data_IF_020611957676
#
_entry.id   IF_020611957676
#
_cell.length_a   1.000
_cell.length_b   1.000
_cell.length_c   1.000
_cell.angle_alpha   90.00
_cell.angle_beta   90.00
_cell.angle_gamma   90.00
#
_symmetry.space_group_name_H-M   'P 1'
#
loop_
_entity.id
_entity.type
_entity.pdbx_description
1 polymer ?
#
# COMPACT_ATOMS: atom_id res chain seq x y z
N UNK A 1 12.01 -104.33 34.02
CA UNK A 1 11.00 -104.40 32.95
C UNK A 1 9.54 -104.41 32.51
N UNK A 2 8.97 -104.61 33.90
CA UNK A 2 7.60 -104.33 33.90
C UNK A 2 7.31 -103.16 34.13
N UNK A 3 8.11 -102.41 34.52
CA UNK A 3 7.32 -100.88 35.15
C UNK A 3 7.76 -99.62 34.09
N UNK A 4 8.98 -100.28 33.28
CA UNK A 4 9.54 -99.25 31.55
C UNK A 4 8.08 -99.96 30.65
N UNK A 5 7.34 -101.33 30.62
CA UNK A 5 6.38 -101.40 29.58
C UNK A 5 5.18 -100.64 29.83
N UNK A 6 5.11 -100.33 31.72
CA UNK A 6 3.74 -99.80 31.90
C UNK A 6 3.80 -98.47 31.83
N UNK A 7 4.85 -97.80 31.72
CA UNK A 7 5.29 -96.71 31.26
C UNK A 7 5.66 -96.10 29.16
N UNK A 8 5.54 -97.22 28.80
CA UNK A 8 5.40 -96.79 27.50
C UNK A 8 3.67 -96.94 26.78
N UNK A 9 2.73 -97.39 27.57
CA UNK A 9 1.90 -98.32 27.93
C UNK A 9 0.53 -97.06 27.96
N UNK A 10 1.33 -96.10 28.95
CA UNK A 10 0.35 -95.04 29.85
C UNK A 10 1.01 -93.71 28.87
N UNK A 11 2.18 -93.63 28.30
CA UNK A 11 2.76 -92.78 27.51
C UNK A 11 2.00 -92.60 25.97
N UNK A 12 2.08 -93.67 25.77
CA UNK A 12 0.96 -93.94 23.69
C UNK A 12 -0.36 -93.66 24.38
N UNK A 13 -0.87 -93.71 25.63
CA UNK A 13 -2.19 -93.81 25.77
C UNK A 13 -2.55 -92.12 25.70
N UNK A 14 -2.02 -91.62 26.39
CA UNK A 14 -1.78 -89.88 26.66
C UNK A 14 -1.67 -89.52 25.32
N UNK A 15 -0.66 -89.75 24.89
CA UNK A 15 -0.02 -89.20 23.40
C UNK A 15 -1.42 -89.33 22.25
N UNK A 16 -1.86 -90.93 21.96
CA UNK A 16 -3.09 -90.89 21.33
C UNK A 16 -4.34 -89.94 21.84
N UNK A 17 -4.63 -89.65 23.08
CA UNK A 17 -5.55 -88.70 23.82
C UNK A 17 -5.27 -87.52 23.12
N UNK A 18 -3.81 -86.75 23.12
CA UNK A 18 -3.62 -85.77 22.62
C UNK A 18 -4.11 -85.55 21.31
N UNK A 19 -3.92 -86.15 20.59
CA UNK A 19 -3.70 -86.67 18.95
C UNK A 19 -5.10 -86.36 18.21
N UNK A 20 -6.00 -86.70 19.34
CA UNK A 20 -7.90 -86.62 18.65
C UNK A 20 -8.26 -84.89 19.59
N UNK A 21 -7.72 -84.25 20.35
CA UNK A 21 -7.81 -83.49 20.82
C UNK A 21 -7.68 -81.91 20.30
N UNK A 22 -6.33 -82.19 19.46
CA UNK A 22 -5.70 -80.67 18.70
C UNK A 22 -7.08 -80.75 17.39
N UNK A 23 -7.40 -82.00 16.46
CA UNK A 23 -8.35 -81.52 15.61
C UNK A 23 -9.88 -81.40 15.95
N UNK A 24 -10.20 -81.77 17.47
CA UNK A 24 -11.65 -81.39 17.93
C UNK A 24 -11.38 -80.25 18.09
N UNK A 25 -10.77 -79.22 18.41
CA UNK A 25 -10.71 -78.21 19.30
C UNK A 25 -10.69 -76.92 17.57
N UNK A 26 -9.66 -78.04 17.02
CA UNK A 26 -9.65 -77.13 15.48
C UNK A 26 -10.85 -77.21 14.70
N UNK A 27 -11.60 -78.53 14.79
CA UNK A 27 -12.68 -78.06 14.41
C UNK A 27 -13.89 -76.95 14.81
N UNK A 28 -13.70 -77.35 16.16
CA UNK A 28 -14.55 -76.21 17.27
C UNK A 28 -14.34 -74.38 16.51
N UNK A 29 -12.79 -74.50 16.67
CA UNK A 29 -12.46 -72.98 16.48
C UNK A 29 -12.92 -72.54 14.78
N UNK A 30 -12.78 -73.93 13.97
CA UNK A 30 -13.13 -73.16 12.14
C UNK A 30 -14.53 -72.92 12.06
N UNK A 31 -15.37 -73.70 13.16
CA UNK A 31 -16.98 -73.49 12.98
C UNK A 31 -17.51 -72.45 13.68
N UNK A 32 -16.59 -72.00 14.60
CA UNK A 32 -17.02 -70.55 15.35
C UNK A 32 -16.24 -69.46 14.59
N UNK A 33 -15.15 -69.65 13.71
CA UNK A 33 -14.58 -68.79 12.78
C UNK A 33 -15.72 -68.66 11.85
N UNK A 34 -16.03 -69.43 10.98
CA UNK A 34 -17.33 -69.47 10.25
C UNK A 34 -18.52 -68.61 10.72
N UNK A 35 -18.85 -68.90 11.62
CA UNK A 35 -20.13 -68.06 12.41
C UNK A 35 -19.79 -66.93 12.37
N UNK A 36 -18.33 -66.64 12.68
CA UNK A 36 -17.99 -65.00 13.13
C UNK A 36 -18.07 -64.12 11.23
N UNK A 37 -17.90 -64.92 10.18
CA UNK A 37 -17.62 -64.05 9.08
C UNK A 37 -18.96 -64.06 8.70
N UNK A 38 -19.86 -64.88 9.05
CA UNK A 38 -21.31 -64.97 8.15
C UNK A 38 -22.08 -63.54 9.17
N UNK A 39 -21.48 -63.38 10.36
CA UNK A 39 -21.93 -62.37 11.32
C UNK A 39 -21.54 -61.28 10.81
N UNK A 40 -20.33 -60.98 10.49
CA UNK A 40 -19.50 -60.02 9.89
C UNK A 40 -20.42 -59.31 8.67
N UNK A 41 -20.25 -60.51 7.58
CA UNK A 41 -21.21 -60.11 6.53
C UNK A 41 -22.34 -59.38 6.80
N UNK A 42 -23.52 -60.09 7.64
CA UNK A 42 -24.94 -60.38 7.96
C UNK A 42 -25.08 -58.28 8.30
N UNK A 43 -23.83 -58.23 9.03
CA UNK A 43 -23.95 -56.73 9.75
C UNK A 43 -23.63 -56.04 8.74
N UNK A 44 -22.47 -56.01 7.92
CA UNK A 44 -21.84 -54.94 7.06
C UNK A 44 -23.32 -54.49 6.01
N UNK A 45 -23.91 -55.64 5.23
CA UNK A 45 -25.16 -56.33 4.36
C UNK A 45 -26.28 -55.01 5.45
N UNK A 46 -26.73 -55.33 6.48
CA UNK A 46 -27.75 -55.19 7.20
C UNK A 46 -27.30 -52.92 7.09
N UNK A 47 -25.81 -52.67 7.69
CA UNK A 47 -25.65 -51.64 7.54
C UNK A 47 -25.56 -50.67 5.89
N UNK A 48 -25.44 -51.10 4.92
CA UNK A 48 -25.57 -50.51 3.63
C UNK A 48 -26.85 -51.19 3.45
N UNK A 49 -27.97 -51.76 3.72
CA UNK A 49 -28.93 -51.50 3.86
C UNK A 49 -29.98 -50.88 4.40
N UNK A 50 -29.28 -50.49 5.39
CA UNK A 50 -29.92 -49.45 6.17
C UNK A 50 -29.96 -47.56 5.56
N UNK A 51 -28.14 -47.62 4.85
CA UNK A 51 -27.75 -46.45 5.06
C UNK A 51 -28.64 -46.60 3.26
N UNK A 52 -28.75 -47.36 1.81
CA UNK A 52 -29.71 -47.11 1.26
C UNK A 52 -31.20 -47.10 1.56
N UNK A 53 -31.74 -47.41 2.87
CA UNK A 53 -32.97 -47.34 3.30
C UNK A 53 -33.58 -45.89 3.27
N UNK A 54 -31.71 -45.31 4.59
CA UNK A 54 -32.24 -44.08 4.86
C UNK A 54 -32.28 -43.06 3.39
N UNK A 55 -31.53 -43.72 2.73
CA UNK A 55 -31.13 -42.33 1.52
C UNK A 55 -32.43 -42.95 0.38
N UNK A 56 -33.31 -43.98 0.24
CA UNK A 56 -34.34 -43.77 -0.25
C UNK A 56 -35.57 -43.19 0.49
N UNK A 57 -35.53 -43.37 1.66
CA UNK A 57 -36.85 -42.39 2.12
C UNK A 57 -36.00 -40.92 2.20
N UNK A 58 -34.82 -40.88 2.11
CA UNK A 58 -34.81 -39.45 1.59
C UNK A 58 -34.68 -38.77 0.92
N UNK A 59 -34.64 -39.47 -0.17
CA UNK A 59 -35.16 -39.23 -1.65
C UNK A 59 -37.04 -39.18 -1.69
N UNK A 60 -37.53 -40.01 -1.16
CA UNK A 60 -38.75 -40.26 -0.83
C UNK A 60 -39.63 -38.83 -0.34
N UNK A 61 -39.07 -38.51 0.92
CA UNK A 61 -39.71 -37.16 1.65
C UNK A 61 -38.61 -36.08 1.10
N UNK A 62 -37.53 -36.19 0.54
CA UNK A 62 -37.48 -34.38 0.34
C UNK A 62 -38.26 -34.19 -1.08
N UNK A 63 -38.88 -33.62 -1.10
CA UNK A 63 -39.87 -32.81 -2.14
C UNK A 63 -38.82 -32.17 -3.42
N UNK A 64 -39.55 -32.68 -4.28
CA UNK A 64 -38.80 -32.85 -5.60
C UNK A 64 -37.98 -31.64 -5.63
N UNK A 65 -36.72 -32.06 -5.56
CA UNK A 65 -35.99 -31.38 -5.39
C UNK A 65 -35.67 -30.58 -7.10
N UNK A 66 -36.29 -29.39 -7.47
CA UNK A 66 -35.91 -28.60 -8.42
C UNK A 66 -34.59 -27.84 -8.58
N UNK A 67 -33.49 -29.00 -8.34
CA UNK A 67 -32.22 -28.61 -8.40
C UNK A 67 -31.69 -28.02 -9.63
N UNK A 68 -32.45 -28.40 -10.58
CA UNK A 68 -32.27 -27.90 -12.28
C UNK A 68 -33.25 -26.35 -12.24
N UNK A 69 -34.32 -26.33 -12.11
CA UNK A 69 -34.71 -25.44 -12.24
C UNK A 69 -34.36 -24.21 -11.32
N UNK A 70 -34.40 -24.27 -10.05
CA UNK A 70 -33.70 -23.24 -9.14
C UNK A 70 -32.46 -22.66 -9.42
N UNK A 71 -31.90 -23.97 -9.90
CA UNK A 71 -30.25 -23.71 -10.25
C UNK A 71 -30.15 -22.61 -11.39
N UNK A 72 -30.84 -22.95 -12.15
CA UNK A 72 -31.35 -21.88 -13.80
C UNK A 72 -31.98 -20.98 -13.10
N UNK A 73 -32.58 -20.48 -11.87
CA UNK A 73 -32.95 -19.69 -11.80
C UNK A 73 -32.35 -18.78 -10.89
N UNK A 74 -31.50 -19.43 -10.18
CA UNK A 74 -30.49 -18.42 -9.35
C UNK A 74 -29.48 -18.10 -10.45
N UNK A 75 -29.11 -18.96 -11.31
CA UNK A 75 -27.82 -18.53 -12.15
C UNK A 75 -28.51 -17.51 -12.91
N UNK A 76 -29.81 -18.08 -13.74
CA UNK A 76 -30.82 -16.53 -14.62
C UNK A 76 -30.62 -15.40 -14.01
N UNK A 77 -31.20 -15.15 -12.38
CA UNK A 77 -31.17 -14.34 -11.40
C UNK A 77 -29.58 -13.28 -11.81
N UNK A 78 -28.99 -14.03 -10.95
CA UNK A 78 -27.78 -13.62 -11.38
C UNK A 78 -26.78 -13.04 -12.31
N UNK A 79 -27.23 -14.12 -13.72
CA UNK A 79 -27.00 -13.05 -14.95
C UNK A 79 -28.33 -12.04 -15.34
N UNK A 80 -29.38 -12.30 -14.71
CA UNK A 80 -30.33 -10.53 -14.68
C UNK A 80 -29.69 -9.58 -14.07
N UNK A 81 -29.19 -9.96 -12.75
CA UNK A 81 -28.72 -8.99 -12.18
C UNK A 81 -27.42 -8.41 -12.64
N UNK A 82 -26.38 -9.18 -13.26
CA UNK A 82 -25.34 -9.44 -14.16
C UNK A 82 -25.96 -8.38 -15.47
N UNK A 83 -26.89 -8.77 -16.02
CA UNK A 83 -27.13 -8.14 -17.22
C UNK A 83 -27.76 -6.42 -16.93
N UNK A 84 -28.02 -6.51 -15.74
CA UNK A 84 -28.78 -5.40 -14.99
C UNK A 84 -27.93 -4.62 -14.56
N UNK A 85 -27.01 -4.71 -13.79
CA UNK A 85 -25.54 -4.13 -13.10
C UNK A 85 -25.06 -3.31 -14.93
N UNK A 86 -24.82 -4.46 -16.17
CA UNK A 86 -24.31 -4.04 -17.11
C UNK A 86 -25.33 -3.54 -17.61
N UNK A 87 -26.53 -3.19 -18.34
CA UNK A 87 -27.62 -2.77 -19.20
C UNK A 87 -27.15 -1.16 -18.84
N UNK A 88 -26.54 -0.39 -18.39
CA UNK A 88 -25.94 1.17 -17.85
C UNK A 88 -24.64 1.18 -18.43
N UNK A 89 -24.12 0.06 -18.37
CA UNK A 89 -22.45 -0.10 -18.14
C UNK A 89 -21.97 -0.34 -19.82
N UNK A 90 -22.76 -1.53 -20.80
CA UNK A 90 -22.50 -1.27 -22.32
C UNK A 90 -22.89 0.17 -23.00
N UNK A 91 -21.50 0.95 -22.57
CA UNK A 91 -21.02 1.93 -23.30
C UNK A 91 -20.63 1.43 -24.69
N UNK A 92 -21.48 1.75 -25.43
CA UNK A 92 -21.01 1.41 -26.85
C UNK A 92 -19.63 1.50 -27.14
N UNK A 93 -18.82 0.40 -27.17
CA UNK A 93 -17.89 -0.30 -28.31
C UNK A 93 -17.55 0.78 -29.21
N UNK A 94 -17.01 1.76 -28.35
CA UNK A 94 -16.03 3.10 -29.15
C UNK A 94 -14.60 2.16 -29.32
N UNK A 95 -14.08 1.37 -29.81
CA UNK A 95 -12.92 1.48 -30.63
C UNK A 95 -12.53 2.82 -30.65
N UNK A 96 -11.78 3.50 -30.26
CA UNK A 96 -11.27 4.48 -29.84
C UNK A 96 -10.09 4.51 -28.83
N UNK A 97 -8.99 4.18 -28.41
CA UNK A 97 -8.31 4.69 -27.83
C UNK A 97 -7.97 6.10 -27.75
N UNK A 98 -9.11 7.04 -26.85
CA UNK A 98 -8.68 8.06 -26.91
C UNK A 98 -7.92 8.42 -26.22
N UNK A 99 -6.65 8.96 -26.32
CA UNK A 99 -5.53 9.31 -25.10
C UNK A 99 -6.37 10.49 -24.51
N UNK A 100 -6.69 9.85 -23.58
CA UNK A 100 -7.09 11.01 -22.35
C UNK A 100 -6.25 12.04 -22.10
N UNK A 101 -6.33 13.26 -22.92
CA UNK A 101 -5.50 14.80 -22.77
C UNK A 101 -5.82 15.19 -21.33
N UNK A 102 -4.73 14.78 -20.42
CA UNK A 102 -4.85 15.51 -19.29
C UNK A 102 -4.48 16.96 -19.82
N UNK A 103 -5.42 17.92 -18.81
CA UNK A 103 -5.49 19.33 -19.07
C UNK A 103 -4.26 20.08 -18.47
N UNK A 104 -3.54 20.77 -19.09
CA UNK A 104 -2.33 21.16 -18.58
C UNK A 104 -2.56 22.21 -17.21
N UNK A 105 -1.89 21.63 -15.96
CA UNK A 105 -1.56 22.26 -14.45
C UNK A 105 -0.54 22.90 -14.80
N UNK A 106 1.01 22.66 -14.51
CA UNK A 106 2.03 22.99 -14.53
C UNK A 106 3.01 23.64 -15.74
N UNK A 107 3.89 22.90 -15.95
CA UNK A 107 4.46 23.11 -17.35
C UNK A 107 4.49 21.66 -18.11
N UNK A 108 4.49 21.73 -19.49
CA UNK A 108 4.45 20.15 -20.16
C UNK A 108 4.96 19.47 -19.94
N UNK A 109 6.62 19.96 -19.38
CA UNK A 109 7.63 18.87 -19.28
C UNK A 109 7.29 18.40 -17.84
N UNK A 110 7.38 18.92 -16.47
CA UNK A 110 6.50 18.47 -15.48
C UNK A 110 5.19 18.05 -15.78
N UNK A 111 4.21 18.25 -16.30
CA UNK A 111 3.07 17.94 -16.50
C UNK A 111 3.11 15.97 -17.11
N UNK A 112 4.38 16.22 -18.14
CA UNK A 112 4.77 14.75 -18.47
C UNK A 112 5.53 14.24 -17.82
N UNK A 113 6.30 14.17 -17.15
CA UNK A 113 6.70 13.45 -16.07
C UNK A 113 5.89 12.95 -14.66
N UNK A 114 4.97 14.06 -14.51
CA UNK A 114 3.69 13.50 -13.65
C UNK A 114 2.57 12.18 -14.14
N UNK A 115 2.51 12.44 -15.26
CA UNK A 115 1.70 11.35 -16.29
C UNK A 115 2.75 10.19 -16.33
N UNK A 116 3.75 10.59 -16.93
CA UNK A 116 4.52 9.36 -16.76
C UNK A 116 4.75 8.72 -15.38
N UNK A 117 5.27 9.56 -14.24
CA UNK A 117 4.76 8.48 -13.29
C UNK A 117 3.62 8.09 -12.40
N UNK A 118 2.38 9.05 -12.47
CA UNK A 118 1.07 8.24 -12.58
C UNK A 118 1.38 6.72 -13.11
N UNK A 119 1.57 6.59 -14.87
CA UNK A 119 1.10 5.89 -15.51
C UNK A 119 2.42 4.48 -14.65
N UNK A 120 3.15 4.84 -14.38
CA UNK A 120 3.95 3.41 -13.84
C UNK A 120 3.49 3.27 -12.54
N UNK A 121 2.78 4.28 -11.99
CA UNK A 121 2.29 4.06 -10.36
C UNK A 121 1.22 3.14 -10.39
N UNK A 122 0.32 3.50 -11.32
CA UNK A 122 -1.22 2.52 -11.62
C UNK A 122 -0.51 1.33 -12.51
N UNK A 123 0.04 0.92 -12.98
CA UNK A 123 0.47 -0.06 -14.15
C UNK A 123 1.15 -1.11 -12.79
N UNK A 124 2.39 -0.87 -11.83
CA UNK A 124 2.72 -1.71 -11.38
C UNK A 124 2.78 -1.61 -9.89
N UNK A 125 1.39 -1.04 -9.07
CA UNK A 125 0.99 -1.34 -7.98
C UNK A 125 -0.39 -1.40 -8.04
N UNK A 126 -0.97 -0.85 -8.96
CA UNK A 126 -2.92 -1.02 -8.72
C UNK A 126 -2.77 -1.72 -10.03
N UNK A 127 -2.74 -2.39 -11.04
CA UNK A 127 -2.95 -2.95 -11.68
C UNK A 127 -2.99 -4.39 -11.74
N UNK A 128 -1.62 -5.06 -10.91
CA UNK A 128 -1.20 -5.85 -10.73
C UNK A 128 -2.36 -7.01 -9.87
N UNK A 129 -3.38 -6.21 -9.13
CA UNK A 129 -4.85 -6.48 -8.04
C UNK A 129 -5.82 -6.58 -8.62
N UNK A 130 -5.62 -5.28 -9.29
CA UNK A 130 -6.99 -4.79 -9.85
C UNK A 130 -7.01 -5.58 -11.26
N UNK A 131 -6.43 -6.01 -12.39
CA UNK A 131 -6.82 -7.17 -13.22
C UNK A 131 -6.97 -8.43 -12.59
N UNK A 132 -6.77 -8.88 -11.53
CA UNK A 132 -7.29 -10.36 -11.17
C UNK A 132 -8.75 -9.81 -10.51
N UNK A 133 -9.22 -8.68 -10.31
CA UNK A 133 -10.38 -8.50 -8.92
C UNK A 133 -11.66 -7.91 -9.91
N UNK A 134 -10.98 -7.17 -11.31
CA UNK A 134 -12.24 -6.55 -12.33
C UNK A 134 -12.39 -6.45 -13.28
N UNK A 135 -13.52 -6.90 -14.05
CA UNK A 135 -13.58 -6.53 -15.02
C UNK A 135 -13.59 -5.31 -15.69
N UNK A 136 -12.82 -4.97 -17.08
CA UNK A 136 -12.27 -4.27 -17.80
C UNK A 136 -11.67 -2.74 -16.80
N UNK A 137 -10.54 -3.63 -16.61
CA UNK A 137 -9.60 -2.72 -14.86
C UNK A 137 -9.06 -1.53 -16.00
N UNK A 138 -8.68 -1.93 -17.11
CA UNK A 138 -8.06 -0.57 -17.89
C UNK A 138 -8.89 0.81 -17.58
N UNK A 139 -10.08 0.55 -17.87
CA UNK A 139 -11.10 1.82 -17.99
C UNK A 139 -11.19 2.24 -16.24
N UNK A 140 -11.51 1.54 -15.28
CA UNK A 140 -11.72 2.01 -13.99
C UNK A 140 -10.08 2.20 -13.54
N UNK A 141 -8.79 2.04 -13.90
CA UNK A 141 -7.00 2.71 -13.66
C UNK A 141 -7.41 4.07 -14.81
N UNK A 142 -7.97 3.89 -15.89
CA UNK A 142 -7.79 5.36 -16.41
C UNK A 142 -8.66 6.23 -15.83
N UNK A 143 -10.05 5.62 -15.40
CA UNK A 143 -10.98 6.71 -14.52
C UNK A 143 -10.21 7.41 -13.00
N UNK A 144 -9.08 6.27 -12.05
CA UNK A 144 -8.43 6.49 -11.45
C UNK A 144 -7.90 7.67 -11.20
N UNK A 145 -7.22 7.36 -12.60
CA UNK A 145 -5.91 8.21 -13.03
C UNK A 145 -6.58 10.08 -13.73
N UNK A 146 -7.69 9.89 -14.00
CA UNK A 146 -8.14 11.06 -14.28
C UNK A 146 -8.65 11.79 -12.77
N UNK A 147 -9.33 11.06 -12.05
CA UNK A 147 -9.27 11.65 -10.52
C UNK A 147 -8.37 11.94 -10.00
N UNK A 148 -6.91 11.48 -9.56
CA UNK A 148 -5.82 11.93 -9.38
C UNK A 148 -5.45 12.68 -10.05
N UNK A 149 -5.85 12.83 -11.34
CA UNK A 149 -4.98 14.37 -12.41
C UNK A 149 -5.93 15.39 -11.80
N UNK A 150 -7.35 15.27 -11.85
CA UNK A 150 -8.35 16.47 -11.10
C UNK A 150 -8.05 16.82 -9.70
N UNK A 151 -7.75 15.89 -8.99
CA UNK A 151 -7.36 16.28 -7.39
C UNK A 151 -5.44 17.21 -7.63
N UNK A 152 -4.96 16.67 -8.29
CA UNK A 152 -3.62 17.62 -8.49
C UNK A 152 -4.13 18.80 -8.97
N UNK A 153 -4.63 19.15 -10.44
CA UNK A 153 -5.20 20.49 -10.42
C UNK A 153 -6.16 21.27 -9.54
N UNK A 154 -7.09 20.14 -8.90
CA UNK A 154 -7.27 21.27 -7.58
C UNK A 154 -6.81 22.13 -6.91
N UNK A 155 -5.60 20.89 -6.47
CA UNK A 155 -4.62 21.30 -5.31
C UNK A 155 -3.74 22.45 -5.55
N UNK A 156 -3.47 22.38 -6.54
CA UNK A 156 -2.50 23.67 -7.54
C UNK A 156 -3.37 25.10 -7.50
N UNK A 157 -4.57 24.69 -8.25
CA UNK A 157 -5.53 25.81 -8.34
C UNK A 157 -5.53 26.50 -7.06
N UNK A 158 -5.69 25.74 -5.77
CA UNK A 158 -5.58 26.34 -4.27
C UNK A 158 -4.62 26.78 -3.98
N UNK A 159 -3.43 26.09 -3.79
CA UNK A 159 -2.08 26.78 -4.09
C UNK A 159 -1.72 27.86 -4.30
N UNK A 160 -2.20 27.90 -5.86
CA UNK A 160 -1.95 29.54 -6.47
C UNK A 160 -2.24 30.25 -5.63
N UNK A 161 -3.61 30.13 -5.32
CA UNK A 161 -4.44 31.42 -4.71
C UNK A 161 -4.09 31.78 -3.01
N UNK A 162 -3.08 31.02 -2.83
CA UNK A 162 -2.28 31.51 -1.47
C UNK A 162 -1.47 32.42 -1.76
N UNK A 163 -1.49 33.48 -0.42
CA UNK A 163 -0.26 34.13 -0.66
C UNK A 163 1.01 33.93 0.03
N UNK A 164 1.88 33.65 -1.24
CA UNK A 164 3.06 32.98 -0.54
C UNK A 164 4.04 33.64 0.00
N UNK A 165 3.98 35.12 0.01
CA UNK A 165 4.83 35.76 0.44
C UNK A 165 4.36 36.15 2.25
N UNK A 166 2.85 36.29 2.60
CA UNK A 166 2.33 35.98 3.86
C UNK A 166 2.47 34.76 4.33
N UNK A 167 2.32 34.03 3.90
CA UNK A 167 2.40 32.66 4.31
C UNK A 167 3.74 31.93 4.31
N UNK A 168 5.07 33.20 4.12
CA UNK A 168 6.00 32.48 4.29
C UNK A 168 7.12 33.81 5.50
N UNK A 169 7.02 34.64 5.24
CA UNK A 169 7.01 35.82 6.08
C UNK A 169 6.35 36.35 7.15
N UNK A 170 5.19 35.58 7.34
CA UNK A 170 3.90 36.26 8.46
C UNK A 170 3.86 34.67 9.31
N UNK A 171 3.33 33.69 8.52
CA UNK A 171 2.71 32.40 8.97
C UNK A 171 3.87 31.48 9.37
N UNK A 172 4.81 31.06 8.80
CA UNK A 172 5.72 29.84 9.10
C UNK A 172 6.70 30.87 9.98
N UNK A 173 7.57 32.00 9.78
CA UNK A 173 8.33 32.98 10.69
C UNK A 173 7.83 32.43 11.97
N UNK A 174 6.29 33.01 12.42
CA UNK A 174 5.71 33.32 13.23
C UNK A 174 5.39 31.90 14.36
N UNK A 175 5.50 31.38 13.36
CA UNK A 175 5.09 29.54 14.08
C UNK A 175 7.00 28.86 14.31
N UNK A 176 6.99 29.72 13.53
CA UNK A 176 8.57 28.64 14.06
C UNK A 176 9.49 30.02 15.02
N UNK A 177 9.06 31.01 15.54
CA UNK A 177 9.63 32.10 16.44
C UNK A 177 8.69 31.28 18.05
N UNK A 178 7.36 30.93 17.75
CA UNK A 178 7.02 30.67 18.89
C UNK A 178 7.22 28.84 19.16
N UNK A 179 7.57 28.37 18.38
CA UNK A 179 7.94 27.46 18.94
C UNK A 179 9.69 27.38 19.56
N UNK A 180 10.39 28.23 19.06
CA UNK A 180 12.38 28.37 19.76
C UNK A 180 11.86 29.13 20.58
N UNK A 181 10.75 30.01 20.98
CA UNK A 181 10.45 30.82 22.47
C UNK A 181 10.08 29.61 23.25
N UNK A 182 9.33 28.55 22.89
CA UNK A 182 9.16 27.14 24.14
C UNK A 182 9.93 26.59 24.38
N UNK A 183 10.96 26.80 23.19
CA UNK A 183 12.03 25.69 23.39
C UNK A 183 13.21 26.35 24.57
N UNK A 184 13.36 27.68 24.50
CA UNK A 184 14.18 28.67 25.29
C UNK A 184 14.02 28.45 26.62
N UNK A 185 12.24 29.10 26.86
CA UNK A 185 11.77 28.63 27.88
C UNK A 185 12.09 27.13 28.86
N UNK A 186 11.75 26.62 28.08
CA UNK A 186 11.94 24.87 28.84
C UNK A 186 13.35 24.72 29.37
N UNK A 187 14.24 25.24 28.12
CA UNK A 187 15.81 25.55 28.58
C UNK A 187 15.99 25.85 29.58
N UNK A 188 15.50 26.62 29.77
CA UNK A 188 16.27 27.48 30.57
C UNK A 188 15.60 27.32 32.36
N UNK A 189 14.44 26.68 31.98
CA UNK A 189 13.87 26.07 33.28
C UNK A 189 14.79 25.06 34.09
N UNK A 190 14.48 23.86 32.81
CA UNK A 190 15.92 22.90 33.31
C UNK A 190 17.27 23.36 33.56
N UNK A 191 17.71 24.36 32.97
CA UNK A 191 19.24 24.67 33.37
C UNK A 191 18.87 25.40 35.36
N UNK A 192 18.32 25.92 35.64
CA UNK A 192 17.73 26.45 36.48
C UNK A 192 17.50 25.32 38.15
N UNK A 193 17.04 24.27 37.29
CA UNK A 193 16.63 22.78 38.41
C UNK A 193 15.19 22.67 38.51
N UNK A 194 14.53 23.79 37.78
CA UNK A 194 13.10 23.59 37.72
C UNK A 194 12.67 22.15 36.80
N UNK A 195 11.10 21.54 36.62
CA UNK A 195 11.07 20.72 35.68
C UNK A 195 10.17 22.05 34.58
N UNK A 196 11.16 21.45 33.46
CA UNK A 196 10.83 21.97 32.44
C UNK A 196 9.25 21.88 31.62
N UNK A 197 8.26 22.46 31.63
CA UNK A 197 6.97 22.47 30.52
C UNK A 197 7.50 23.11 29.58
N UNK A 198 7.31 21.62 28.19
CA UNK A 198 7.30 21.88 26.93
C UNK A 198 5.58 21.40 26.52
N UNK A 199 5.27 22.35 26.30
CA UNK A 199 3.40 22.01 26.03
C UNK A 199 3.72 21.53 24.59
N UNK A 200 3.88 20.11 24.05
CA UNK A 200 3.22 19.45 22.84
C UNK A 200 2.09 20.04 22.84
N UNK A 201 1.63 19.73 21.73
CA UNK A 201 0.05 19.25 21.25
C UNK A 201 -0.46 18.24 21.29
N UNK A 202 -1.54 18.41 21.91
CA UNK A 202 -2.02 16.64 22.24
C UNK A 202 -2.23 15.70 21.10
N UNK A 203 -2.17 15.88 19.79
CA UNK A 203 -1.90 15.12 18.36
C UNK A 203 -0.43 14.66 18.09
N UNK A 204 0.51 15.21 19.27
CA UNK A 204 2.18 14.64 18.85
C UNK A 204 1.94 14.35 20.13
N UNK A 205 1.89 13.55 21.25
CA UNK A 205 2.09 13.15 22.55
C UNK A 205 2.66 11.68 22.42
N UNK A 206 1.94 10.99 21.51
CA UNK A 206 2.60 9.70 20.86
C UNK A 206 2.62 9.34 19.54
N UNK A 207 3.19 8.65 18.97
CA UNK A 207 3.79 8.33 17.66
C UNK A 207 2.15 7.72 17.07
N UNK A 208 1.04 6.92 18.05
CA UNK A 208 -0.34 6.54 17.82
C UNK A 208 -1.46 8.13 17.34
N UNK A 209 -1.13 8.76 18.00
CA UNK A 209 -2.04 9.23 18.74
C UNK A 209 -1.71 10.57 17.13
N UNK A 210 -0.62 10.85 16.81
CA UNK A 210 -0.04 11.61 15.73
C UNK A 210 -0.29 10.81 14.30
N UNK A 211 -0.47 9.51 14.36
CA UNK A 211 -1.06 8.53 13.11
C UNK A 211 -2.80 8.76 12.70
N UNK A 212 -3.08 8.94 14.04
CA UNK A 212 -4.44 8.91 14.30
C UNK A 212 -5.03 10.75 13.39
N UNK A 213 -4.40 11.39 14.11
CA UNK A 213 -4.65 12.59 13.62
C UNK A 213 -4.26 12.88 12.09
N UNK A 214 -2.97 12.28 11.57
CA UNK A 214 -3.07 12.29 10.24
C UNK A 214 -3.49 11.17 9.14
N UNK A 215 -4.56 10.46 9.70
CA UNK A 215 -5.62 10.05 9.22
C UNK A 215 -6.60 10.34 9.09
N UNK A 216 -7.24 11.48 9.86
CA UNK A 216 -8.20 12.61 10.01
C UNK A 216 -7.89 13.55 8.84
N UNK A 217 -7.15 13.84 9.38
CA UNK A 217 -6.14 14.85 8.08
C UNK A 217 -6.16 14.48 6.76
N UNK A 218 -6.05 13.01 6.35
CA UNK A 218 -6.48 12.39 5.10
C UNK A 218 -7.72 12.48 4.58
N UNK A 219 -8.90 12.11 5.49
CA UNK A 219 -10.46 12.06 5.26
C UNK A 219 -10.58 13.59 4.62
N UNK A 220 -10.20 14.48 5.01
CA UNK A 220 -10.25 15.91 4.76
C UNK A 220 -9.57 16.39 3.40
N UNK A 221 -8.19 15.64 2.89
CA UNK A 221 -7.64 15.72 1.69
C UNK A 221 -8.99 15.10 0.27
N UNK A 222 -9.08 13.82 1.20
CA UNK A 222 -10.14 12.78 0.10
C UNK A 222 -11.50 13.86 -0.14
N UNK A 223 -11.70 13.89 1.03
CA UNK A 223 -13.54 15.27 0.79
C UNK A 223 -13.14 16.37 0.05
N UNK A 224 -11.90 16.82 -0.16
CA UNK A 224 -11.51 18.00 -0.59
C UNK A 224 -10.96 18.16 -2.01
N UNK A 225 -10.74 17.35 -2.05
CA UNK A 225 -9.48 16.95 -3.53
C UNK A 225 -10.01 16.16 -4.75
N UNK A 226 -10.95 14.69 -4.06
CA UNK A 226 -11.01 13.96 -4.77
C UNK A 226 -12.68 13.72 -5.50
N UNK A 227 -13.41 12.90 -6.21
CA UNK A 227 -14.56 13.12 -6.47
C UNK A 227 -15.47 12.13 -4.95
N UNK A 228 -16.65 12.49 -4.71
CA UNK A 228 -17.49 12.37 -3.92
C UNK A 228 -17.98 10.67 -3.25
N UNK A 229 -17.59 9.60 -4.14
CA UNK A 229 -17.55 8.62 -4.68
C UNK A 229 -16.56 7.81 -3.86
N UNK A 230 -15.20 8.50 -3.87
CA UNK A 230 -13.95 8.02 -2.77
C UNK A 230 -14.18 8.33 -1.01
N UNK A 231 -15.46 9.10 -1.03
CA UNK A 231 -15.78 9.46 0.56
C UNK A 231 -16.25 7.88 1.34
N UNK A 232 -17.00 7.37 0.31
CA UNK A 232 -17.75 6.18 0.80
C UNK A 232 -16.65 4.94 1.04
N UNK A 233 -17.29 4.09 2.03
CA UNK A 233 -16.24 2.73 2.47
C UNK A 233 -16.66 2.09 1.26
N UNK A 234 -15.69 1.10 1.16
CA UNK A 234 -14.57 0.68 1.55
C UNK A 234 -13.38 1.73 1.22
N UNK A 235 -13.62 2.09 -0.05
CA UNK A 235 -12.53 3.40 -0.62
C UNK A 235 -12.14 4.73 0.39
N UNK A 236 -13.07 5.02 1.39
CA UNK A 236 -12.58 5.92 1.71
C UNK A 236 -11.18 5.66 3.00
N UNK A 237 -11.36 4.19 3.61
CA UNK A 237 -10.30 3.45 4.71
C UNK A 237 -8.92 3.32 4.04
N UNK A 238 -9.35 2.81 2.57
CA UNK A 238 -8.16 2.27 1.98
C UNK A 238 -7.14 3.79 1.68
N UNK A 239 -7.72 4.41 0.93
CA UNK A 239 -6.82 5.52 0.82
C UNK A 239 -6.85 6.56 2.02
N UNK A 240 -7.09 6.23 2.87
CA UNK A 240 -7.14 7.27 4.28
C UNK A 240 -5.46 6.44 5.39
N UNK A 241 -6.04 5.10 4.72
CA UNK A 241 -4.57 4.69 5.74
C UNK A 241 -3.12 4.26 3.91
N UNK A 242 -3.51 4.69 2.99
CA UNK A 242 -2.87 5.03 2.37
C UNK A 242 -1.87 6.16 2.43
N UNK A 243 -2.62 7.46 2.58
CA UNK A 243 -2.17 8.60 2.44
C UNK A 243 -1.62 8.93 4.00
N UNK A 244 -2.16 8.64 4.93
CA UNK A 244 -1.78 8.92 6.40
C UNK A 244 -0.07 8.20 6.69
N UNK A 245 0.02 6.83 6.22
CA UNK A 245 0.53 6.04 6.55
C UNK A 245 2.14 6.02 5.38
N UNK A 246 1.61 6.04 4.53
CA UNK A 246 2.85 5.41 3.09
C UNK A 246 3.36 6.97 3.12
N UNK A 247 2.50 8.11 2.84
CA UNK A 247 2.42 9.61 2.28
C UNK A 247 2.82 10.62 3.09
N UNK A 248 2.02 11.08 4.08
CA UNK A 248 1.89 12.04 4.59
C UNK A 248 2.92 12.04 6.37
N UNK A 249 2.66 10.63 7.00
CA UNK A 249 3.91 10.19 7.80
C UNK A 249 5.34 10.35 7.52
N UNK A 250 5.68 9.52 6.53
CA UNK A 250 7.14 9.58 5.98
C UNK A 250 7.44 11.13 6.07
N UNK A 251 6.85 11.63 4.75
CA UNK A 251 7.28 13.25 4.26
C UNK A 251 7.38 13.90 5.25
N UNK A 252 6.23 13.84 6.37
CA UNK A 252 6.72 14.89 7.83
C UNK A 252 7.93 14.36 8.29
N UNK A 253 8.14 12.94 8.56
CA UNK A 253 9.56 12.38 9.25
C UNK A 253 10.11 12.76 8.21
N UNK A 254 10.55 12.88 7.03
CA UNK A 254 12.00 13.21 6.62
C UNK A 254 12.02 14.95 6.31
N UNK A 255 10.98 15.68 6.52
CA UNK A 255 11.06 17.07 6.30
C UNK A 255 11.15 17.78 8.01
N UNK A 256 10.91 16.62 8.78
CA UNK A 256 11.35 17.30 10.23
C UNK A 256 12.77 16.83 10.50
N UNK A 257 13.15 15.95 9.55
CA UNK A 257 14.39 15.05 10.16
C UNK A 257 15.63 16.00 10.38
N UNK A 258 16.45 16.26 11.48
CA UNK A 258 17.29 17.04 11.35
C UNK A 258 18.65 17.36 10.83
N UNK A 259 18.87 16.20 10.32
CA UNK A 259 19.84 15.52 9.44
C UNK A 259 19.39 16.15 7.81
N UNK A 260 18.84 15.56 7.72
CA UNK A 260 17.85 16.18 6.28
C UNK A 260 17.74 17.34 5.88
N UNK A 261 17.46 18.33 7.26
CA UNK A 261 16.90 19.92 6.83
C UNK A 261 18.41 20.07 6.97
N UNK A 262 19.64 19.55 7.38
CA UNK A 262 21.03 20.32 7.39
C UNK A 262 21.92 19.58 6.47
N UNK A 263 21.82 18.47 5.22
CA UNK A 263 22.00 17.76 4.53
C UNK A 263 21.68 19.34 3.30
N UNK A 264 20.18 19.67 3.36
CA UNK A 264 19.32 20.70 2.10
C UNK A 264 20.06 22.00 2.28
N UNK A 265 20.35 22.47 3.78
CA UNK A 265 21.24 23.59 3.40
C UNK A 265 22.64 23.93 3.23
N UNK A 266 23.87 22.51 3.52
CA UNK A 266 24.96 22.26 2.83
C UNK A 266 24.70 22.57 1.43
N UNK A 267 23.87 21.76 0.81
CA UNK A 267 23.59 21.79 -0.69
C UNK A 267 23.25 22.47 -1.23
N UNK A 268 22.73 23.43 -0.30
CA UNK A 268 22.36 24.82 -0.98
C UNK A 268 23.39 25.98 -0.94
N UNK A 269 23.91 25.65 0.21
CA UNK A 269 25.40 26.67 0.22
C UNK A 269 26.31 26.71 -1.12
N UNK A 270 26.57 24.71 -1.02
CA UNK A 270 27.00 24.88 -1.78
C UNK A 270 26.61 25.17 -3.33
N UNK A 271 25.93 24.72 -3.61
CA UNK A 271 25.62 25.33 -5.25
C UNK A 271 25.43 27.05 -5.47
N UNK A 272 24.95 27.35 -4.24
CA UNK A 272 24.99 28.65 -4.60
C UNK A 272 26.40 29.24 -4.40
N UNK A 273 27.65 28.85 -3.87
CA UNK A 273 29.29 28.88 -4.37
C UNK A 273 29.38 28.95 -5.36
N UNK A 274 29.14 27.54 -6.12
CA UNK A 274 29.29 26.89 -7.32
C UNK A 274 29.10 28.19 -8.36
N UNK A 275 27.68 28.25 -8.27
CA UNK A 275 27.36 29.27 -9.41
C UNK A 275 27.70 30.95 -9.53
N UNK A 276 28.08 31.24 -7.96
CA UNK A 276 29.39 32.19 -7.76
C UNK A 276 30.12 32.41 -8.40
N UNK A 277 31.13 30.74 -8.53
CA UNK A 277 32.60 30.66 -9.03
C UNK A 277 32.47 30.83 -10.33
N UNK A 278 31.17 30.19 -10.93
CA UNK A 278 30.90 29.98 -12.42
C UNK A 278 30.84 31.07 -12.87
N UNK A 279 29.74 32.30 -12.56
CA UNK A 279 29.92 33.29 -13.16
C UNK A 279 31.05 34.16 -13.41
N UNK A 280 31.88 34.08 -11.63
CA UNK A 280 33.03 34.68 -11.30
C UNK A 280 34.17 33.95 -12.57
N UNK A 281 34.60 33.10 -12.98
CA UNK A 281 35.38 32.70 -13.84
C UNK A 281 34.76 33.48 -15.66
N UNK A 282 33.40 33.17 -15.60
CA UNK A 282 32.61 33.55 -17.20
C UNK A 282 33.34 35.18 -16.50
N UNK A 283 33.02 36.08 -16.02
CA UNK A 283 33.73 37.72 -16.17
C UNK A 283 35.19 37.41 -16.41
N UNK A 284 35.66 36.79 -15.50
CA UNK A 284 37.55 37.57 -15.30
C UNK A 284 37.94 36.32 -16.50
N UNK A 285 37.47 35.67 -17.02
CA UNK A 285 37.91 35.47 -18.84
C UNK A 285 37.26 36.30 -19.99
N UNK A 286 36.89 37.03 -19.98
CA UNK A 286 36.82 38.21 -21.08
C UNK A 286 37.92 38.75 -21.54
N UNK A 287 38.23 38.25 -22.92
CA UNK A 287 39.36 38.23 -23.42
C UNK A 287 39.74 40.02 -23.56
N UNK A 288 38.51 41.03 -23.69
CA UNK A 288 39.24 42.07 -24.04
C UNK A 288 37.91 42.35 -23.37
N UNK A 289 37.72 44.48 -23.30
CA UNK A 289 36.89 44.94 -23.14
C UNK A 289 35.62 44.71 -23.70
N UNK A 290 35.51 45.18 -24.99
CA UNK A 290 34.16 44.74 -26.15
C UNK A 290 33.52 43.22 -25.78
N UNK A 291 34.49 42.04 -25.58
CA UNK A 291 33.83 41.19 -25.30
C UNK A 291 32.82 40.58 -24.09
N UNK A 292 34.04 41.46 -22.94
CA UNK A 292 33.02 41.54 -21.49
C UNK A 292 31.43 42.43 -21.93
N UNK A 293 32.00 43.70 -22.28
CA UNK A 293 30.18 44.38 -22.80
C UNK A 293 29.47 43.46 -23.92
N UNK A 294 29.83 42.79 -24.48
CA UNK A 294 28.96 41.99 -25.46
C UNK A 294 28.34 41.06 -24.38
N UNK A 295 28.78 40.39 -23.36
CA UNK A 295 28.60 39.45 -22.57
C UNK A 295 27.40 39.78 -21.65
N UNK A 296 27.48 41.01 -20.81
CA UNK A 296 26.50 41.45 -20.04
C UNK A 296 25.60 42.03 -21.35
N UNK A 297 25.55 42.13 -22.69
CA UNK A 297 24.34 43.00 -23.26
C UNK A 297 23.97 41.25 -24.07
N UNK A 298 24.38 40.45 -24.04
CA UNK A 298 23.87 38.86 -24.27
C UNK A 298 23.33 38.31 -23.14
N UNK A 299 23.84 38.62 -22.26
CA UNK A 299 22.79 38.22 -20.51
C UNK A 299 21.30 38.16 -20.58
N UNK A 300 20.86 37.20 -20.23
CA UNK A 300 19.62 37.65 -19.94
C UNK A 300 18.84 37.05 -18.66
N UNK A 301 19.76 36.82 -17.70
CA UNK A 301 20.05 36.60 -16.59
C UNK A 301 20.41 37.52 -15.79
N UNK A 302 18.79 38.09 -14.41
CA UNK A 302 19.14 39.30 -13.72
C UNK A 302 20.15 39.35 -12.78
N UNK A 303 20.32 37.92 -11.97
CA UNK A 303 21.07 37.91 -11.07
C UNK A 303 22.17 37.85 -11.38
N UNK A 304 22.99 36.94 -12.83
CA UNK A 304 24.15 36.99 -13.49
C UNK A 304 24.72 38.81 -13.50
N UNK A 305 23.71 39.67 -14.15
CA UNK A 305 23.65 41.17 -14.04
C UNK A 305 23.93 42.12 -12.89
N UNK A 306 23.59 41.27 -11.51
CA UNK A 306 23.31 42.18 -10.47
C UNK A 306 24.71 41.75 -9.74
N UNK A 307 25.20 40.50 -10.03
CA UNK A 307 26.70 40.02 -9.44
C UNK A 307 27.14 40.95 -10.31
N UNK A 308 27.50 41.03 -11.50
CA UNK A 308 28.86 41.50 -12.08
C UNK A 308 28.60 43.42 -11.71
N UNK A 309 27.26 43.53 -11.74
CA UNK A 309 27.46 45.34 -11.06
C UNK A 309 27.96 45.22 -9.49
N UNK A 310 27.91 44.37 -8.98
CA UNK A 310 28.09 44.48 -7.40
C UNK A 310 29.46 44.36 -7.91
N UNK A 311 30.26 43.43 -8.18
CA UNK A 311 31.57 43.14 -8.39
C UNK A 311 32.68 44.74 -8.76
N UNK A 312 31.74 45.18 -9.72
CA UNK A 312 32.56 46.61 -10.64
C UNK A 312 32.54 47.61 -9.59
N UNK A 313 30.81 47.48 -8.41
CA UNK A 313 31.30 48.24 -7.52
C UNK A 313 32.52 48.26 -6.68
N UNK A 314 32.71 46.70 -6.08
CA UNK A 314 33.32 46.90 -4.87
C UNK A 314 35.27 47.29 -5.24
N UNK A 315 35.19 46.62 -6.74
CA UNK A 315 36.30 46.48 -7.05
C UNK A 315 36.74 48.31 -7.20
N UNK A 316 35.68 48.66 -8.14
CA UNK A 316 36.01 50.17 -7.89
C UNK A 316 35.99 51.00 -6.51
N UNK A 317 35.20 50.69 -5.34
CA UNK A 317 35.46 51.12 -4.12
C UNK A 317 36.60 50.59 -3.64
N UNK A 318 37.22 49.73 -4.24
CA UNK A 318 38.34 48.68 -3.25
C UNK A 318 39.53 49.95 -3.65
N UNK A 319 39.82 49.97 -5.35
CA UNK A 319 40.74 50.67 -5.77
C UNK A 319 40.96 52.17 -5.50
N UNK A 320 39.73 52.87 -5.35
CA UNK A 320 39.72 54.21 -5.09
C UNK A 320 40.28 54.33 -3.30
N UNK A 321 39.53 53.41 -2.93
CA UNK A 321 40.12 53.57 -0.81
C UNK A 321 41.71 53.06 -1.02
N UNK A 322 42.53 52.77 -1.75
CA UNK A 322 43.89 51.81 -2.22
C UNK A 322 44.75 53.61 -2.74
N UNK A 323 44.40 54.29 -3.26
CA UNK A 323 45.19 56.14 -3.52
C UNK A 323 44.47 56.93 -2.66
N UNK A 324 44.40 56.83 -1.22
CA UNK A 324 44.33 57.68 -0.01
C UNK A 324 45.01 57.35 0.81
#
# INVERSE_FOLDING_TARGET
MFIVMQLESKFNMMWSGILYILPIIGFFYWNNLLWCYLFGILTISCFFLGCLIVMLINIALSPKHQTGATAMKTIAEMDAFHNLLMKGYVIKATNTKKYVKYPLVFTRMVDGALQNLLDLVFQDFVGLWLDELAFNSEQIINNMKQDIWGAIQTLHDRLSKVDHTKLVVCSIVNKITFHFEKIRIAQTASAQGDDPVFILSTHLMSPTAELDYLKKVSELYILLLLPPCYSLAPMKYLLREILACKILKPAIDLITNPDYINQKILSYIDQQQLAEAMHRKTYEYAESFEDFIRMIKSSKDLEVLKHIRYNIVTEIMQATTIQY
#
